data_IF_462113416936
#
_entry.id   IF_462113416936
#
_cell.length_a   1.000
_cell.length_b   1.000
_cell.length_c   1.000
_cell.angle_alpha   90.00
_cell.angle_beta   90.00
_cell.angle_gamma   90.00
#
_symmetry.space_group_name_H-M   'P 1'
#
loop_
_entity.id
_entity.type
_entity.pdbx_description
1 polymer ?
#
# COMPACT_ATOMS: atom_id res chain seq x y z
N UNK A 1 16.07 -1.77 7.38
CA UNK A 1 15.17 -0.49 7.06
C UNK A 1 14.21 0.09 8.35
N UNK A 2 14.54 0.99 9.09
CA UNK A 2 13.79 1.46 10.25
C UNK A 2 12.39 2.19 10.09
N UNK A 3 11.42 1.63 9.98
CA UNK A 3 10.06 2.47 10.21
C UNK A 3 9.80 3.09 11.55
N UNK A 4 9.78 4.41 11.49
CA UNK A 4 9.14 4.83 12.71
C UNK A 4 7.68 5.29 12.56
N UNK A 5 6.83 4.98 12.91
CA UNK A 5 5.55 5.07 12.76
C UNK A 5 4.15 5.33 13.90
N UNK A 6 3.52 6.20 13.34
CA UNK A 6 2.54 7.12 14.36
C UNK A 6 1.21 6.29 14.03
N UNK A 7 0.40 5.36 14.68
CA UNK A 7 -0.82 5.32 14.50
C UNK A 7 -1.15 3.91 12.81
N UNK A 8 -1.70 3.14 13.51
CA UNK A 8 -2.17 1.80 12.52
C UNK A 8 -3.70 2.03 12.20
N UNK A 9 -3.94 2.33 10.50
CA UNK A 9 -5.13 2.51 9.89
C UNK A 9 -5.50 2.14 9.17
N UNK A 10 -6.55 2.16 8.32
CA UNK A 10 -7.25 1.01 7.10
C UNK A 10 -6.71 2.20 5.71
N UNK A 11 -6.47 1.51 4.53
CA UNK A 11 -6.36 2.36 3.62
C UNK A 11 -7.72 2.92 3.51
N UNK A 12 -7.77 4.49 2.72
CA UNK A 12 -8.57 5.17 3.01
C UNK A 12 -8.62 6.26 1.78
N UNK A 13 -7.11 6.54 1.59
CA UNK A 13 -7.03 7.45 0.37
C UNK A 13 -5.80 6.84 -1.25
N UNK A 14 -5.85 7.48 -1.85
CA UNK A 14 -4.54 7.05 -2.76
C UNK A 14 -3.16 7.91 -2.03
N UNK A 15 -2.27 6.99 -2.08
CA UNK A 15 -0.87 7.57 -1.65
C UNK A 15 -0.82 6.79 -0.29
N UNK A 16 -1.79 5.82 -0.02
CA UNK A 16 -1.52 4.79 1.47
C UNK A 16 -0.64 3.86 1.31
N UNK A 17 0.57 3.43 1.98
CA UNK A 17 1.73 3.38 2.64
C UNK A 17 1.47 1.64 3.05
N UNK A 18 1.25 0.76 2.32
CA UNK A 18 1.03 -0.83 2.99
C UNK A 18 2.46 -1.27 3.49
N UNK A 19 2.06 -1.72 4.68
CA UNK A 19 3.50 -2.54 5.40
C UNK A 19 2.57 -4.02 5.32
N UNK A 20 3.27 -4.89 5.45
CA UNK A 20 3.13 -6.60 5.45
C UNK A 20 3.90 -7.01 6.91
N UNK A 21 3.33 -7.96 7.50
CA UNK A 21 3.76 -8.91 8.16
C UNK A 21 5.55 -9.56 7.78
N UNK A 22 5.63 -9.76 6.56
CA UNK A 22 7.19 -10.25 6.03
C UNK A 22 8.17 -8.82 5.62
N UNK A 23 7.38 -7.72 5.88
CA UNK A 23 8.77 -6.40 6.18
C UNK A 23 8.60 -5.66 4.43
N UNK A 24 7.23 -6.62 3.54
CA UNK A 24 7.05 -5.94 2.35
C UNK A 24 6.76 -4.58 2.35
N UNK A 25 6.68 -3.38 1.51
CA UNK A 25 5.75 -2.40 1.46
C UNK A 25 5.33 -2.02 0.14
N UNK A 26 3.97 -1.68 0.32
CA UNK A 26 3.55 -2.08 -1.01
C UNK A 26 3.05 -0.42 -0.92
N UNK A 27 1.87 0.67 -2.24
CA UNK A 27 1.60 1.74 -2.04
C UNK A 27 -0.13 1.54 -2.72
N UNK A 28 -1.04 2.18 -2.68
CA UNK A 28 -1.81 2.32 -3.46
C UNK A 28 -1.69 3.86 -4.23
N UNK A 29 -1.69 3.49 -5.59
CA UNK A 29 -1.55 5.01 -6.41
C UNK A 29 -2.50 5.04 -7.66
N UNK A 30 -3.12 6.13 -7.20
CA UNK A 30 -4.33 6.79 -8.65
C UNK A 30 -3.77 7.36 -9.63
N UNK A 31 -4.22 6.72 -11.03
CA UNK A 31 -3.67 6.74 -12.24
C UNK A 31 -5.10 7.60 -12.91
N UNK A 32 -5.88 8.38 -12.99
CA UNK A 32 -6.85 9.40 -13.52
C UNK A 32 -6.95 9.54 -14.86
N UNK A 33 -8.65 8.73 -15.00
CA UNK A 33 -8.85 9.07 -16.39
C UNK A 33 -9.01 6.91 -16.96
N UNK A 34 -8.57 6.57 -15.79
CA UNK A 34 -8.74 5.25 -16.57
C UNK A 34 -9.35 4.79 -15.76
N UNK A 35 -10.03 3.11 -16.37
CA UNK A 35 -11.02 2.31 -15.95
C UNK A 35 -11.03 1.71 -14.88
N UNK A 36 -10.05 1.23 -14.63
CA UNK A 36 -9.31 1.12 -12.78
C UNK A 36 -8.05 1.61 -12.48
N UNK A 37 -8.88 3.05 -11.85
CA UNK A 37 -7.62 3.95 -12.10
C UNK A 37 -6.64 3.86 -10.55
N UNK A 38 -7.21 2.58 -9.64
CA UNK A 38 -6.20 2.10 -8.30
C UNK A 38 -5.33 1.19 -8.73
N UNK A 39 -4.16 1.70 -8.11
CA UNK A 39 -3.13 0.10 -8.86
C UNK A 39 -2.06 -0.17 -7.01
N UNK A 40 -1.90 -1.48 -6.89
CA UNK A 40 -1.40 -1.67 -5.70
C UNK A 40 0.14 -2.00 -6.35
N UNK A 41 0.83 -1.10 -6.14
CA UNK A 41 2.53 -0.92 -6.42
C UNK A 41 3.15 -1.73 -5.54
N UNK A 42 4.20 -2.66 -5.40
CA UNK A 42 5.05 -3.23 -4.64
C UNK A 42 6.53 -2.41 -4.62
N UNK A 43 6.68 -1.82 -3.74
CA UNK A 43 7.96 -0.63 -3.31
C UNK A 43 9.39 -0.78 -3.74
N UNK A 44 9.55 -2.50 -3.43
CA UNK A 44 10.71 -3.42 -3.70
C UNK A 44 11.12 -3.47 -5.43
N UNK A 45 9.94 -3.91 -6.02
CA UNK A 45 9.97 -4.32 -7.21
C UNK A 45 9.16 -3.54 -8.34
N UNK A 46 8.55 -2.03 -8.43
CA UNK A 46 8.25 -1.05 -8.83
C UNK A 46 7.08 -2.23 -10.21
N UNK A 47 6.73 -3.00 -9.49
CA UNK A 47 5.33 -3.62 -10.21
C UNK A 47 4.09 -3.51 -9.76
N UNK A 48 3.02 -2.95 -10.72
CA UNK A 48 1.82 -3.39 -10.29
C UNK A 48 1.55 -4.64 -10.29
N UNK A 49 0.62 -5.00 -8.87
CA UNK A 49 0.38 -6.38 -8.74
C UNK A 49 -1.20 -6.43 -9.02
N UNK A 50 -1.55 -5.72 -8.80
CA UNK A 50 -3.26 -5.49 -9.16
C UNK A 50 -4.08 -4.01 -9.91
N UNK A 51 -4.69 -3.96 -10.16
CA UNK A 51 -5.62 -2.76 -10.54
C UNK A 51 -7.39 -2.96 -10.12
N UNK A 52 -7.66 -1.57 -9.26
CA UNK A 52 -8.84 -1.90 -8.92
C UNK A 52 -9.79 -0.85 -10.08
N UNK A 53 -10.86 -0.79 -9.92
CA UNK A 53 -12.26 0.43 -10.40
C UNK A 53 -12.41 1.28 -9.07
N UNK A 54 -12.14 0.71 -7.75
CA UNK A 54 -12.08 1.87 -6.84
C UNK A 54 -11.01 1.27 -5.60
N UNK A 55 -10.88 1.91 -4.61
CA UNK A 55 -10.10 2.23 -3.15
C UNK A 55 -10.40 0.75 -3.00
N UNK A 56 -9.18 -0.26 -3.02
CA UNK A 56 -9.55 -2.05 -2.44
C UNK A 56 -9.70 -1.62 -0.95
N UNK A 57 -10.31 -2.98 -0.36
CA UNK A 57 -10.23 -3.27 0.81
C UNK A 57 -8.60 -3.83 1.34
N UNK A 58 -9.02 -3.86 3.04
CA UNK A 58 -7.53 -4.80 3.37
C UNK A 58 -7.95 -6.10 3.27
N UNK A 59 -8.87 -6.49 2.91
CA UNK A 59 -8.89 -8.33 2.32
C UNK A 59 -8.27 -8.64 1.16
N UNK A 60 -9.22 -7.51 -0.29
CA UNK A 60 -8.37 -7.98 -1.24
C UNK A 60 -7.48 -7.64 -1.19
N UNK A 61 -6.46 -6.65 -1.03
CA UNK A 61 -5.03 -6.53 -0.63
C UNK A 61 -4.28 -7.88 -0.03
N UNK A 62 -4.64 -8.24 1.08
CA UNK A 62 -4.15 -9.38 1.32
C UNK A 62 -4.12 -10.95 0.53
N UNK A 63 -5.05 -11.07 -0.13
CA UNK A 63 -5.52 -12.09 -1.06
C UNK A 63 -4.70 -11.98 -2.20
N UNK A 64 -4.71 -10.51 -2.75
CA UNK A 64 -3.49 -10.30 -3.82
C UNK A 64 -2.12 -10.23 -3.17
N UNK A 65 -1.24 -10.30 -2.92
CA UNK A 65 -0.22 -10.37 -1.79
C UNK A 65 -0.14 -11.46 -1.33
N UNK A 66 -0.73 -12.60 -0.72
CA UNK A 66 -0.53 -13.89 -0.21
C UNK A 66 -0.18 -13.52 1.20
N UNK A 67 -0.23 -12.45 1.72
CA UNK A 67 0.55 -11.93 3.15
C UNK A 67 -0.52 -11.19 3.94
N UNK A 68 -0.21 -11.12 5.37
CA UNK A 68 -1.03 -10.17 6.23
C UNK A 68 -0.57 -8.77 6.15
N UNK A 69 -1.73 -8.01 6.04
CA UNK A 69 -1.28 -6.59 6.78
C UNK A 69 -0.21 -6.60 8.27
N UNK A 70 0.69 -5.82 8.47
CA UNK A 70 0.91 -5.56 9.95
C UNK A 70 0.52 -4.05 9.52
N UNK A 71 0.35 -2.73 8.70
CA UNK A 71 -0.16 -1.66 9.10
C UNK A 71 -0.31 -1.08 7.85
N UNK A 72 -1.32 0.01 7.98
CA UNK A 72 -1.47 0.83 6.53
C UNK A 72 -1.09 2.36 7.46
N UNK A 73 -0.28 3.52 6.95
CA UNK A 73 -0.03 4.34 6.95
C UNK A 73 -0.34 5.54 5.68
N UNK A 74 -0.70 6.95 6.47
CA UNK A 74 -0.65 7.89 5.50
C UNK A 74 0.90 8.24 4.86
N UNK A 75 0.64 8.79 3.68
CA UNK A 75 2.74 9.39 3.12
C UNK A 75 2.96 10.21 3.24
N UNK A 76 1.85 11.22 4.10
CA UNK A 76 2.00 12.99 4.73
C UNK A 76 2.64 12.47 5.89
N UNK A 77 2.74 11.72 6.45
CA UNK A 77 3.37 11.57 8.18
C UNK A 77 4.17 10.25 8.07
N UNK A 78 4.86 9.91 6.68
CA UNK A 78 5.24 8.51 6.91
C UNK A 78 6.98 8.87 6.21
N UNK A 79 7.97 8.39 7.37
CA UNK A 79 9.35 8.23 6.83
C UNK A 79 10.21 7.24 6.59
N UNK A 80 10.48 6.78 5.55
CA UNK A 80 11.20 5.52 4.99
C UNK A 80 12.26 5.89 5.36
N UNK A 81 13.12 5.25 6.18
CA UNK A 81 14.42 5.11 6.03
C UNK A 81 15.41 3.60 5.52
N UNK A 82 16.05 3.88 4.58
CA UNK A 82 16.41 3.20 4.06
C UNK A 82 17.73 2.66 4.48
N UNK A 83 18.56 1.48 5.39
CA UNK A 83 19.75 1.81 5.40
C UNK A 83 20.46 0.15 4.46
#
# INVERSE_FOLDING_TARGET
MNVTINRKRSVNEPGDLISTKKNKLYAIIEDRGEKYPFHLLCLETFRIIESYDSLPTNQEIEEDIGDKLDGIYQHTDSHITLN
#
